data_IF_370077937049
#
_entry.id   IF_370077937049
#
_cell.length_a   1.000
_cell.length_b   1.000
_cell.length_c   1.000
_cell.angle_alpha   90.00
_cell.angle_beta   90.00
_cell.angle_gamma   90.00
#
_symmetry.space_group_name_H-M   'P 1'
#
loop_
_entity.id
_entity.type
_entity.pdbx_description
1 polymer ?
#
# COMPACT_ATOMS: atom_id res chain seq x y z
N UNK A 1 -18.45 -14.57 -12.41
CA UNK A 1 -19.61 -14.17 -12.32
C UNK A 1 -19.30 -13.57 -10.53
N UNK A 2 -19.41 -12.77 -10.30
CA UNK A 2 -19.14 -12.23 -9.23
C UNK A 2 -20.03 -12.61 -7.79
N UNK A 3 -20.33 -13.52 -6.92
CA UNK A 3 -21.07 -14.26 -6.20
C UNK A 3 -22.16 -12.60 -5.25
N UNK A 4 -23.38 -13.10 -4.63
CA UNK A 4 -24.27 -12.08 -4.13
C UNK A 4 -23.42 -11.91 -2.60
N UNK A 5 -22.61 -12.52 -1.85
CA UNK A 5 -22.28 -12.04 -0.80
C UNK A 5 -21.19 -10.90 -1.05
N UNK A 6 -20.11 -11.13 -2.23
CA UNK A 6 -19.06 -10.20 -2.71
C UNK A 6 -19.76 -9.00 -2.48
N UNK A 7 -20.87 -9.02 -4.11
CA UNK A 7 -21.12 -7.50 -4.07
C UNK A 7 -22.01 -6.50 -2.75
N UNK A 8 -22.70 -7.66 -2.04
CA UNK A 8 -23.14 -6.66 -0.85
C UNK A 8 -22.14 -6.37 0.07
N UNK A 9 -20.84 -6.81 0.32
CA UNK A 9 -19.70 -6.11 1.13
C UNK A 9 -19.04 -4.91 0.21
N UNK A 10 -19.14 -5.19 -1.03
CA UNK A 10 -18.78 -3.82 -1.96
C UNK A 10 -20.04 -2.93 -2.01
N UNK A 11 -20.81 -2.86 -1.60
CA UNK A 11 -21.93 -2.33 -1.66
C UNK A 11 -21.65 -1.14 -0.20
N UNK A 12 -21.62 -2.40 0.79
CA UNK A 12 -21.93 -1.48 2.28
C UNK A 12 -20.35 -0.51 2.42
N UNK A 13 -19.03 -1.24 1.76
CA UNK A 13 -17.92 -0.07 1.62
C UNK A 13 -18.19 1.42 0.82
N UNK A 14 -18.78 0.97 -0.32
CA UNK A 14 -19.34 2.21 -1.04
C UNK A 14 -20.51 3.27 -0.05
N UNK A 15 -21.14 3.17 0.78
CA UNK A 15 -21.95 3.79 1.50
C UNK A 15 -21.60 4.12 2.37
N UNK A 16 -20.24 3.13 3.13
CA UNK A 16 -19.91 3.90 4.60
C UNK A 16 -18.76 5.00 3.61
N UNK A 17 -18.16 5.05 2.17
CA UNK A 17 -17.65 6.27 1.83
C UNK A 17 -18.69 7.19 1.60
N UNK A 18 -19.61 6.83 1.41
CA UNK A 18 -21.02 8.16 0.86
C UNK A 18 -21.14 8.87 2.01
N UNK A 19 -21.64 7.83 3.36
CA UNK A 19 -21.72 8.60 4.11
C UNK A 19 -20.71 9.55 5.50
N UNK A 20 -19.38 9.48 4.79
CA UNK A 20 -18.08 9.92 4.77
C UNK A 20 -17.69 11.23 5.27
N UNK A 21 -18.66 11.70 3.83
CA UNK A 21 -18.71 13.12 2.87
C UNK A 21 -17.29 12.52 1.83
N UNK A 22 -17.61 11.53 1.05
CA UNK A 22 -16.31 11.38 0.03
C UNK A 22 -17.11 11.40 -1.55
N UNK A 23 -17.21 12.88 -1.85
CA UNK A 23 -18.11 12.74 -3.22
C UNK A 23 -17.72 12.17 -4.51
N UNK A 24 -16.81 11.62 -4.87
CA UNK A 24 -16.03 11.24 -5.94
C UNK A 24 -15.42 9.80 -5.94
N UNK A 25 -16.52 9.41 -6.61
CA UNK A 25 -16.21 7.85 -6.67
C UNK A 25 -14.79 7.25 -7.64
N UNK A 26 -14.10 8.54 -8.28
CA UNK A 26 -12.88 7.78 -9.18
C UNK A 26 -12.31 7.70 -8.34
N UNK A 27 -12.01 8.72 -6.93
CA UNK A 27 -10.98 9.08 -5.73
C UNK A 27 -11.19 8.14 -5.10
N UNK A 28 -12.24 7.06 -4.62
CA UNK A 28 -12.53 5.94 -3.93
C UNK A 28 -11.75 5.00 -4.37
N UNK A 29 -12.51 4.33 -6.06
CA UNK A 29 -12.09 3.35 -6.57
C UNK A 29 -10.47 3.64 -6.18
N UNK A 30 -9.48 4.92 -6.75
CA UNK A 30 -8.04 4.79 -6.36
C UNK A 30 -7.38 4.43 -5.01
N UNK A 31 -8.57 4.80 -4.16
CA UNK A 31 -7.96 3.98 -2.88
C UNK A 31 -8.22 2.90 -2.65
N UNK A 32 -9.03 2.30 -2.52
CA UNK A 32 -9.71 1.04 -2.76
C UNK A 32 -8.50 0.44 -3.57
N UNK A 33 -7.74 0.74 -4.78
CA UNK A 33 -6.67 -0.11 -5.58
C UNK A 33 -5.48 -0.17 -4.84
N UNK A 34 -5.16 0.97 -4.09
CA UNK A 34 -3.59 1.04 -3.70
C UNK A 34 -4.13 0.15 -2.15
N UNK A 35 -5.11 -0.02 -1.20
CA UNK A 35 -5.21 -0.91 -0.32
C UNK A 35 -5.76 -2.35 -0.61
N UNK A 36 -5.63 -2.81 -1.93
CA UNK A 36 -5.28 -4.01 -2.87
C UNK A 36 -4.30 -3.96 -3.16
N UNK A 37 -3.35 -3.54 -3.40
CA UNK A 37 -2.16 -3.63 -3.61
C UNK A 37 -1.30 -3.86 -2.65
N UNK A 38 -1.55 -2.86 -1.34
CA UNK A 38 -0.52 -3.32 -0.24
C UNK A 38 -0.58 -4.61 0.13
N UNK A 39 -2.25 -4.84 0.09
CA UNK A 39 -2.66 -6.52 0.36
C UNK A 39 -1.94 -7.32 -0.51
N UNK A 40 -1.89 -7.29 -1.57
CA UNK A 40 -1.36 -8.55 -2.18
C UNK A 40 0.09 -8.36 -2.16
N UNK A 41 1.06 -7.32 -2.09
CA UNK A 41 2.39 -7.62 -1.82
C UNK A 41 2.52 -8.05 -0.11
N UNK A 42 2.11 -8.17 0.77
CA UNK A 42 2.00 -8.23 2.27
C UNK A 42 1.50 -10.02 1.85
N UNK A 43 0.59 -10.84 1.15
CA UNK A 43 0.17 -11.91 0.74
C UNK A 43 1.49 -12.22 0.09
N UNK A 44 2.12 -11.70 -0.96
CA UNK A 44 3.51 -11.99 -1.30
C UNK A 44 4.55 -12.39 -0.42
N UNK A 45 4.65 -11.10 0.38
CA UNK A 45 5.55 -11.00 1.37
C UNK A 45 6.08 -12.66 2.38
N UNK A 46 4.52 -12.48 2.85
CA UNK A 46 4.48 -13.71 4.01
C UNK A 46 4.66 -15.19 3.08
N UNK A 47 4.49 -15.17 1.88
CA UNK A 47 4.34 -16.87 1.00
C UNK A 47 6.24 -16.88 1.08
N UNK A 48 6.71 -15.80 0.21
CA UNK A 48 8.30 -16.01 0.82
C UNK A 48 8.98 -16.40 2.08
N UNK A 49 8.13 -15.94 2.96
CA UNK A 49 8.54 -15.88 4.23
C UNK A 49 8.42 -17.21 4.61
N UNK A 50 6.92 -17.62 4.65
CA UNK A 50 6.93 -18.87 4.56
C UNK A 50 7.79 -20.29 3.70
N UNK A 51 8.51 -19.82 3.07
CA UNK A 51 9.46 -20.69 1.71
C UNK A 51 10.68 -20.63 2.87
N UNK A 52 10.94 -19.67 2.63
CA UNK A 52 12.34 -19.34 3.34
C UNK A 52 12.33 -20.69 5.09
N UNK A 53 10.99 -19.78 5.43
CA UNK A 53 11.21 -20.88 6.76
C UNK A 53 11.59 -22.22 6.37
N UNK A 54 10.80 -22.69 5.53
CA UNK A 54 10.73 -24.19 4.94
C UNK A 54 12.21 -24.67 5.02
N UNK A 55 12.91 -23.98 4.14
CA UNK A 55 13.72 -24.38 2.78
C UNK A 55 14.66 -24.29 3.88
N UNK A 56 14.70 -23.47 5.16
CA UNK A 56 15.96 -22.99 5.95
C UNK A 56 16.82 -21.80 5.07
N UNK A 57 16.51 -21.48 3.81
CA UNK A 57 17.01 -20.40 3.23
C UNK A 57 16.94 -18.98 3.71
N UNK A 58 18.04 -18.35 3.45
CA UNK A 58 17.08 -16.52 3.55
C UNK A 58 16.47 -16.13 2.13
N UNK A 59 15.23 -15.30 2.21
CA UNK A 59 14.52 -14.79 1.36
C UNK A 59 15.41 -14.64 0.35
N UNK A 60 15.12 -14.84 -0.83
CA UNK A 60 15.59 -14.52 -2.45
C UNK A 60 15.08 -13.13 -2.32
N UNK A 61 14.26 -12.49 -2.41
CA UNK A 61 13.20 -11.16 -2.51
C UNK A 61 12.31 -10.65 -1.64
N UNK A 62 12.89 -9.89 -0.70
CA UNK A 62 12.40 -9.36 0.51
C UNK A 62 11.53 -7.77 -0.19
N UNK A 63 10.36 -8.01 -0.14
CA UNK A 63 9.29 -6.74 -0.40
C UNK A 63 9.18 -6.05 0.49
N UNK A 64 9.45 -6.27 1.70
CA UNK A 64 9.65 -5.08 2.86
C UNK A 64 10.80 -5.39 3.05
N UNK A 65 11.84 -4.23 3.01
CA UNK A 65 13.38 -4.67 3.40
C UNK A 65 13.55 -4.55 5.01
N UNK A 66 14.44 -4.88 5.82
CA UNK A 66 14.78 -4.60 6.91
C UNK A 66 15.57 -3.33 6.96
N UNK A 67 14.82 -2.38 8.56
CA UNK A 67 14.99 -1.42 8.56
C UNK A 67 14.21 0.00 8.67
N UNK A 68 13.87 1.35 8.37
CA UNK A 68 12.89 1.94 8.72
C UNK A 68 12.70 2.80 7.35
N UNK A 69 11.56 2.58 7.21
CA UNK A 69 10.67 3.71 5.93
C UNK A 69 11.25 5.40 6.74
N UNK A 70 11.84 5.89 5.99
CA UNK A 70 11.84 7.70 6.00
C UNK A 70 10.92 8.35 5.35
N UNK A 71 10.08 9.08 5.98
CA UNK A 71 8.84 9.84 5.47
C UNK A 71 9.26 11.74 5.61
N UNK A 72 9.45 11.84 4.37
CA UNK A 72 9.90 13.61 4.68
C UNK A 72 7.94 13.78 4.80
N UNK A 73 8.28 14.95 5.70
CA UNK A 73 7.00 15.56 6.22
C UNK A 73 6.56 16.91 5.83
N UNK A 74 8.10 17.57 5.36
CA UNK A 74 7.69 18.50 4.63
C UNK A 74 8.33 18.57 3.24
N UNK A 75 7.91 19.24 1.79
CA UNK A 75 8.19 19.34 0.89
C UNK A 75 9.41 21.00 0.64
N UNK A 76 9.50 21.83 1.82
CA UNK A 76 10.37 22.61 1.90
C UNK A 76 11.90 22.26 2.17
N UNK A 77 12.68 22.65 0.68
CA UNK A 77 13.89 22.07 1.31
C UNK A 77 15.17 22.13 1.85
N UNK A 78 14.51 23.60 3.13
CA UNK A 78 14.77 24.09 4.20
C UNK A 78 14.62 22.92 5.96
N UNK A 79 13.57 22.51 5.66
CA UNK A 79 13.05 21.36 6.08
C UNK A 79 13.40 20.21 6.39
N UNK A 80 14.16 19.63 6.96
CA UNK A 80 14.96 18.26 6.99
C UNK A 80 13.78 17.11 7.81
N UNK A 81 12.53 17.71 8.23
CA UNK A 81 11.90 16.87 9.28
C UNK A 81 11.16 15.48 8.66
N UNK A 82 11.81 14.27 9.67
CA UNK A 82 11.38 12.98 9.16
C UNK A 82 10.89 12.68 9.88
N UNK A 83 9.71 11.29 9.78
CA UNK A 83 9.37 10.60 10.33
C UNK A 83 9.34 8.91 10.16
N UNK A 84 10.32 8.46 11.01
CA UNK A 84 10.55 7.34 10.77
C UNK A 84 9.52 6.32 11.13
N UNK A 85 9.55 5.24 10.28
CA UNK A 85 8.89 4.11 10.60
C UNK A 85 9.48 2.73 10.17
N UNK A 86 9.16 1.41 11.23
CA UNK A 86 9.83 0.48 10.69
C UNK A 86 8.87 0.05 8.71
N UNK A 87 9.82 -0.86 8.16
CA UNK A 87 8.83 -1.41 6.74
C UNK A 87 8.00 -2.41 7.35
N UNK A 88 8.07 -3.01 8.64
CA UNK A 88 7.00 -4.25 8.60
C UNK A 88 5.68 -3.66 9.68
N UNK A 89 5.66 -2.29 10.01
CA UNK A 89 4.43 -1.53 10.01
C UNK A 89 3.85 -1.34 9.05
N UNK A 90 4.37 -0.77 7.72
CA UNK A 90 3.36 -0.85 6.61
C UNK A 90 3.04 -2.19 6.12
N UNK A 91 3.16 -3.44 6.37
CA UNK A 91 2.60 -4.36 5.58
C UNK A 91 0.99 -4.54 6.60
N UNK A 92 0.07 -4.86 5.40
CA UNK A 92 -1.08 -4.79 5.32
C UNK A 92 -1.72 -5.76 6.70
N UNK A 93 -1.25 -6.42 6.99
CA UNK A 93 -1.17 -7.66 8.38
C UNK A 93 -0.93 -7.04 9.44
N UNK A 94 -0.24 -6.17 9.87
CA UNK A 94 0.22 -5.23 10.88
C UNK A 94 -1.05 -4.07 11.11
N UNK A 95 -0.83 -2.84 9.93
CA UNK A 95 -1.31 -1.86 10.46
C UNK A 95 -3.21 -2.13 10.39
N UNK A 96 -3.46 -3.13 9.77
CA UNK A 96 -5.12 -3.58 9.49
C UNK A 96 -5.58 -3.31 11.30
N UNK A 97 -4.95 -3.53 11.85
CA UNK A 97 -5.68 -4.26 13.63
C UNK A 97 -5.00 -2.55 14.07
N UNK A 98 -5.02 -1.61 13.79
CA UNK A 98 -4.22 -0.23 14.30
C UNK A 98 -5.93 0.51 14.52
N UNK A 99 -6.14 2.05 15.11
CA UNK A 99 -7.23 2.40 15.20
C UNK A 99 -7.18 2.79 13.71
N UNK A 100 -8.52 3.27 13.30
CA UNK A 100 -9.08 4.31 12.20
C UNK A 100 -7.95 5.60 12.01
N UNK A 101 -7.86 6.19 12.67
CA UNK A 101 -7.02 7.32 12.75
C UNK A 101 -5.66 7.26 12.46
N UNK A 102 -4.98 6.09 12.92
CA UNK A 102 -3.73 5.60 13.23
C UNK A 102 -3.63 4.89 11.62
N UNK A 103 -4.57 4.37 10.76
CA UNK A 103 -4.47 3.27 9.81
C UNK A 103 -4.25 4.31 8.40
N UNK A 104 -5.12 5.57 8.92
CA UNK A 104 -5.39 6.75 7.71
C UNK A 104 -3.77 6.86 7.74
N UNK A 105 -3.50 7.54 8.55
CA UNK A 105 -2.14 7.90 8.93
C UNK A 105 -0.79 7.38 8.37
N UNK A 106 -0.74 6.30 8.30
CA UNK A 106 0.06 4.71 7.55
C UNK A 106 -0.59 5.02 6.29
N UNK A 107 -1.51 5.05 6.37
CA UNK A 107 -1.80 4.57 4.52
C UNK A 107 -1.21 5.61 3.85
N UNK A 108 -1.62 6.76 4.48
CA UNK A 108 -1.54 8.32 3.65
C UNK A 108 0.07 8.80 3.43
N UNK A 109 0.89 8.76 4.43
CA UNK A 109 2.16 9.52 5.15
C UNK A 109 3.37 7.98 4.36
N UNK A 110 2.93 6.75 4.62
CA UNK A 110 3.95 5.63 4.65
C UNK A 110 3.57 5.02 3.11
N UNK A 111 2.48 4.29 3.53
CA UNK A 111 2.43 3.16 2.21
C UNK A 111 1.97 3.99 0.82
N UNK A 112 1.43 4.87 0.29
CA UNK A 112 1.53 5.80 -0.29
C UNK A 112 3.23 5.88 -1.13
N UNK A 113 3.98 6.80 -0.37
CA UNK A 113 5.34 7.17 -0.98
C UNK A 113 6.11 5.62 -0.92
N UNK A 114 6.13 4.42 -0.38
CA UNK A 114 6.48 3.45 -0.29
C UNK A 114 5.85 3.12 -2.42
N UNK A 115 4.96 2.68 -1.64
CA UNK A 115 3.89 2.05 -3.40
C UNK A 115 4.84 2.89 -4.50
N UNK A 116 4.95 4.30 -4.51
CA UNK A 116 5.43 4.77 -5.29
C UNK A 116 7.07 4.63 -5.43
N UNK A 117 7.80 4.67 -4.82
CA UNK A 117 9.31 4.05 -4.78
C UNK A 117 9.15 2.99 -5.30
N UNK A 118 8.28 1.66 -4.76
CA UNK A 118 8.58 0.73 -5.23
C UNK A 118 8.34 0.49 -7.07
N UNK A 119 7.11 1.33 -7.51
CA UNK A 119 6.70 1.65 -8.77
C UNK A 119 8.26 2.17 -9.40
N UNK A 120 8.33 2.81 -9.04
CA UNK A 120 10.05 3.77 -9.95
C UNK A 120 10.97 2.94 -9.84
N UNK A 121 11.56 2.30 -8.85
CA UNK A 121 12.38 1.25 -8.90
C UNK A 121 12.00 0.05 -9.91
N UNK A 122 10.67 -0.19 -9.87
CA UNK A 122 10.43 -1.47 -10.92
C UNK A 122 10.35 -0.67 -12.29
N UNK A 123 9.85 0.24 -12.77
CA UNK A 123 9.78 1.21 -14.01
C UNK A 123 10.63 1.47 -14.47
N UNK A 124 11.23 1.76 -15.47
CA UNK A 124 12.53 2.14 -15.99
C UNK A 124 12.36 3.87 -16.15
N UNK A 125 11.33 4.18 -15.74
CA UNK A 125 10.79 5.88 -16.23
C UNK A 125 10.30 6.29 -14.70
N UNK A 126 11.72 7.26 -14.06
CA UNK A 126 11.77 7.86 -13.12
C UNK A 126 11.26 9.56 -12.98
N UNK A 127 11.11 9.76 -14.04
CA UNK A 127 10.35 11.21 -14.52
C UNK A 127 9.53 12.10 -14.92
N UNK A 128 8.35 11.15 -14.40
CA UNK A 128 7.03 12.16 -14.53
C UNK A 128 5.77 11.32 -13.66
N UNK A 129 5.68 12.37 -12.29
CA UNK A 129 4.82 11.39 -11.46
C UNK A 129 3.38 12.49 -11.06
N UNK A 130 2.61 12.91 -12.21
CA UNK A 130 1.38 13.50 -11.81
C UNK A 130 0.55 12.73 -12.79
N UNK A 131 -0.07 12.08 -11.74
CA UNK A 131 -1.02 10.78 -12.89
C UNK A 131 -0.07 9.66 -13.53
N UNK A 132 -0.18 8.53 -13.28
CA UNK A 132 0.09 7.26 -13.61
C UNK A 132 -0.74 6.25 -13.10
N UNK A 133 -1.71 6.19 -13.99
CA UNK A 133 -2.97 4.23 -13.53
C UNK A 133 -1.92 3.25 -14.00
N UNK A 134 -1.76 2.80 -12.38
CA UNK A 134 -0.22 1.39 -12.66
C UNK A 134 -0.90 0.45 -13.74
N UNK A 135 0.26 0.55 -14.88
CA UNK A 135 -0.25 -0.57 -15.80
C UNK A 135 0.67 -1.46 -16.06
N UNK A 136 0.66 -2.46 -14.71
CA UNK A 136 1.61 -3.82 -14.67
C UNK A 136 0.69 -4.71 -13.73
N UNK A 137 0.22 -5.46 -14.46
CA UNK A 137 0.07 -6.73 -13.76
C UNK A 137 -0.81 -8.03 -14.73
N UNK A 138 -1.32 -7.41 -15.71
CA UNK A 138 -1.82 -8.59 -16.91
C UNK A 138 -0.61 -8.71 -17.75
N UNK A 139 0.23 -8.88 -17.65
CA UNK A 139 1.17 -10.03 -18.20
C UNK A 139 1.87 -11.02 -17.62
N UNK A 140 0.95 -12.59 -17.32
CA UNK A 140 0.78 -13.98 -16.89
C UNK A 140 0.62 -14.46 -17.48
#
# INVERSE_FOLDING_TARGET
>A
MLTGPIRSQVDHIWNAFWSGGVSNPISVIEQITYLLFIKRLDDLHTLAENKARTLGEPMERRIFPEGTFRYKVSEDPNDDSHIDRPYDDLRWSRFKNFDARIMFRIVDQYVFPFLRDLGAKGSSYGTHSKRCVIPVMLSA
#
